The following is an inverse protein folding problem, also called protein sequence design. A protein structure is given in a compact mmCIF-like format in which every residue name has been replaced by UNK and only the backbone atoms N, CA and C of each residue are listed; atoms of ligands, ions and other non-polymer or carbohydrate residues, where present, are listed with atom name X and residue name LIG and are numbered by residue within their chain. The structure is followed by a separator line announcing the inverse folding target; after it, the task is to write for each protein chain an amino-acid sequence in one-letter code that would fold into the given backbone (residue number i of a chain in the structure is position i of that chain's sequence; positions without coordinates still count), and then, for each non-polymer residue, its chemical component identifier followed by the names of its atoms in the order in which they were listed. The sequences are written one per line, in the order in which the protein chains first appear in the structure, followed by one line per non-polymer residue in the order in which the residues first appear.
data_IF_992478118285
#
_entry.id   IF_992478118285
#
_cell.length_a   1.000
_cell.length_b   1.000
_cell.length_c   1.000
_cell.angle_alpha   90.00
_cell.angle_beta   90.00
_cell.angle_gamma   90.00
#
_symmetry.space_group_name_H-M   'P 1'
#
loop_
_entity.id
_entity.type
_entity.pdbx_description
1 polymer ?
#
# COMPACT_ATOMS: atom_id res chain seq x y z
N UNK A 1 34.18 -14.33 1.73
CA UNK A 1 32.90 -13.96 2.35
C UNK A 1 33.38 -12.38 2.46
N UNK A 2 32.49 -11.70 1.23
CA UNK A 2 32.48 -9.90 2.18
C UNK A 2 32.33 -9.98 3.47
N UNK A 3 32.88 -8.51 3.88
CA UNK A 3 32.84 -7.88 5.21
C UNK A 3 31.53 -6.77 5.38
N UNK A 4 30.71 -7.48 4.64
CA UNK A 4 29.24 -6.56 4.40
C UNK A 4 28.31 -6.25 5.74
N UNK A 5 27.64 -5.53 6.34
CA UNK A 5 26.47 -5.50 7.03
C UNK A 5 25.30 -4.70 5.97
N UNK A 6 24.62 -5.97 5.75
CA UNK A 6 23.29 -5.40 4.94
C UNK A 6 21.84 -4.97 5.73
N UNK A 7 21.10 -4.16 5.33
CA UNK A 7 19.52 -4.12 5.47
C UNK A 7 19.05 -4.73 4.92
N UNK A 8 18.17 -5.87 5.07
CA UNK A 8 16.85 -6.15 4.20
C UNK A 8 15.62 -5.42 4.75
N UNK A 9 15.05 -4.69 3.48
CA UNK A 9 13.96 -4.02 3.99
C UNK A 9 12.76 -5.01 3.44
N UNK A 10 11.97 -5.09 3.64
CA UNK A 10 10.54 -5.70 3.53
C UNK A 10 9.10 -5.10 3.39
N UNK A 11 8.47 -4.53 2.37
CA UNK A 11 7.06 -4.29 2.09
C UNK A 11 5.89 -5.08 1.74
N UNK A 12 5.69 -5.99 2.41
CA UNK A 12 4.66 -6.93 1.42
C UNK A 12 3.46 -6.70 2.31
N UNK A 13 2.97 -6.59 1.52
CA UNK A 13 1.11 -6.66 1.31
C UNK A 13 0.13 -7.53 0.90
N UNK A 14 -0.94 -6.80 0.28
CA UNK A 14 -1.61 -7.86 -0.32
C UNK A 14 -1.91 -8.45 -1.84
N UNK A 15 -1.08 -7.52 -2.27
CA UNK A 15 -1.22 -7.02 -3.86
C UNK A 15 0.54 -7.27 -3.97
N UNK A 16 1.10 -7.10 -3.32
CA UNK A 16 2.55 -6.62 -3.74
C UNK A 16 3.54 -6.91 -2.65
N UNK A 17 5.09 -7.55 -3.39
CA UNK A 17 6.14 -7.80 -2.25
C UNK A 17 7.20 -6.90 -2.70
N UNK A 18 7.86 -5.71 -1.82
CA UNK A 18 9.00 -4.99 -2.54
C UNK A 18 9.78 -5.25 -1.68
N UNK A 19 10.95 -5.52 -1.68
CA UNK A 19 12.38 -5.67 -1.32
C UNK A 19 13.73 -4.96 -1.81
N UNK A 20 14.27 -4.45 -0.63
CA UNK A 20 15.42 -3.47 -0.95
C UNK A 20 16.82 -4.57 0.26
N UNK A 21 17.97 -4.72 -0.66
CA UNK A 21 19.04 -5.34 0.16
C UNK A 21 19.87 -4.04 0.21
N UNK A 22 20.37 -3.71 0.97
CA UNK A 22 21.14 -2.07 1.16
C UNK A 22 22.69 -2.53 1.94
N UNK A 23 23.89 -2.13 1.23
CA UNK A 23 24.87 -1.73 2.09
C UNK A 23 25.31 -1.21 3.18
N UNK A 24 24.75 -0.86 4.70
CA UNK A 24 25.03 -0.46 5.62
C UNK A 24 25.90 0.92 5.41
N UNK A 25 27.09 0.31 4.82
CA UNK A 25 28.54 1.59 4.55
C UNK A 25 28.45 2.27 3.47
N UNK A 26 28.24 1.89 2.42
CA UNK A 26 27.87 2.91 1.06
C UNK A 26 26.84 3.32 0.96
N UNK A 27 24.97 2.51 1.46
CA UNK A 27 23.86 3.10 0.63
C UNK A 27 23.94 2.71 -0.31
N UNK A 28 24.51 2.05 -0.24
CA UNK A 28 24.65 1.10 -2.74
C UNK A 28 23.21 0.42 -2.28
N UNK A 29 22.37 0.29 -3.08
CA UNK A 29 21.23 -1.14 -3.32
C UNK A 29 22.19 -2.10 -4.18
N UNK A 30 22.49 -3.02 -3.61
CA UNK A 30 22.97 -4.95 -4.03
C UNK A 30 21.73 -5.49 -5.05
N UNK A 31 20.95 -5.51 -4.25
CA UNK A 31 19.25 -5.81 -4.75
C UNK A 31 17.90 -5.07 -4.63
N UNK A 32 17.37 -5.35 -5.43
CA UNK A 32 15.58 -5.11 -5.72
C UNK A 32 15.12 -6.13 -5.87
N UNK A 33 13.93 -6.86 -5.42
CA UNK A 33 13.02 -7.34 -5.49
C UNK A 33 11.53 -7.27 -5.46
N UNK A 34 10.53 -7.64 -6.61
CA UNK A 34 9.34 -6.79 -6.47
C UNK A 34 8.65 -7.40 -7.81
N UNK A 35 7.74 -7.84 -6.53
CA UNK A 35 7.13 -8.55 -7.30
C UNK A 35 5.03 -7.87 -6.75
N UNK A 36 4.51 -8.39 -8.01
CA UNK A 36 2.30 -7.79 -7.49
C UNK A 36 2.28 -9.52 -7.49
N UNK A 37 1.07 -9.85 -6.94
CA UNK A 37 0.73 -11.15 -6.69
C UNK A 37 0.29 -11.85 -7.77
N UNK A 38 -0.38 -11.09 -8.41
CA UNK A 38 -1.08 -11.67 -9.89
C UNK A 38 0.42 -11.97 -11.00
N UNK A 39 1.74 -11.61 -10.62
CA UNK A 39 2.52 -12.07 -11.61
C UNK A 39 3.48 -13.44 -10.19
N UNK A 40 3.22 -13.63 -9.23
CA UNK A 40 3.93 -14.45 -8.67
C UNK A 40 2.83 -16.40 -9.16
N UNK A 41 3.50 -17.29 -9.17
CA UNK A 41 2.87 -18.65 -9.31
C UNK A 41 1.60 -18.62 -8.56
N UNK A 42 0.25 -19.64 -8.85
CA UNK A 42 -0.79 -19.51 -8.60
C UNK A 42 -0.80 -19.53 -6.52
N UNK A 43 0.07 -20.82 -6.35
CA UNK A 43 0.68 -21.04 -5.27
C UNK A 43 1.49 -20.09 -3.84
N UNK A 44 1.83 -19.00 -4.65
CA UNK A 44 2.16 -18.07 -3.55
C UNK A 44 1.54 -16.88 -4.12
N UNK A 45 0.21 -16.89 -4.34
CA UNK A 45 -0.62 -15.56 -4.24
C UNK A 45 -1.62 -15.41 -3.39
N UNK A 46 -1.69 -14.43 -2.26
CA UNK A 46 -2.20 -14.29 -1.26
C UNK A 46 -3.88 -14.39 -1.39
N UNK A 47 -4.50 -14.93 -0.40
CA UNK A 47 -5.90 -15.06 -0.61
C UNK A 47 -6.19 -13.74 0.63
N UNK A 48 -7.03 -12.86 -0.50
CA UNK A 48 -7.70 -11.63 0.67
C UNK A 48 -8.77 -11.85 1.04
N UNK A 49 -9.16 -12.60 2.44
CA UNK A 49 -10.27 -12.14 2.96
C UNK A 49 -10.78 -11.02 3.15
N UNK A 50 -12.15 -10.40 3.28
CA UNK A 50 -12.83 -9.22 4.00
C UNK A 50 -12.05 -8.83 5.26
N UNK A 51 -11.74 -9.99 6.19
CA UNK A 51 -11.44 -9.91 7.55
C UNK A 51 -9.71 -9.68 7.94
N UNK A 52 -8.87 -9.82 6.76
CA UNK A 52 -7.23 -9.53 6.88
C UNK A 52 -6.49 -9.54 5.47
N UNK A 53 -5.78 -9.28 5.73
CA UNK A 53 -4.34 -8.95 5.21
C UNK A 53 -4.05 -9.97 4.29
N UNK A 54 -4.15 -10.44 3.17
CA UNK A 54 -3.87 -11.43 2.66
C UNK A 54 -2.29 -11.68 2.26
N UNK A 55 -1.47 -11.45 3.12
CA UNK A 55 -0.19 -11.73 3.13
C UNK A 55 -0.04 -13.21 3.72
N UNK A 56 0.85 -13.98 2.48
CA UNK A 56 1.14 -15.38 2.73
C UNK A 56 2.86 -15.53 2.93
N UNK A 57 3.04 -16.57 3.70
CA UNK A 57 4.31 -16.94 3.87
C UNK A 57 4.86 -17.47 2.86
N UNK A 58 3.96 -17.96 2.15
CA UNK A 58 4.54 -18.51 0.01
C UNK A 58 5.02 -17.42 -0.53
N UNK A 59 4.37 -16.21 -0.25
CA UNK A 59 4.78 -14.99 -1.25
C UNK A 59 5.94 -14.12 -0.72
N UNK A 60 6.13 -14.02 0.83
CA UNK A 60 7.24 -13.90 1.24
C UNK A 60 8.58 -14.80 1.14
N UNK A 61 8.03 -15.47 0.90
CA UNK A 61 9.21 -17.05 1.05
C UNK A 61 9.76 -17.03 -0.44
N UNK A 62 8.73 -17.00 -1.44
CA UNK A 62 9.26 -16.80 -2.78
C UNK A 62 10.18 -15.27 -2.87
N UNK A 63 10.01 -14.65 -2.61
CA UNK A 63 10.60 -13.34 -2.94
C UNK A 63 11.91 -13.13 -1.64
N UNK A 64 11.90 -13.59 -1.16
CA UNK A 64 13.22 -14.36 0.13
C UNK A 64 13.97 -14.85 -0.85
N UNK A 65 13.55 -16.23 -1.34
CA UNK A 65 14.67 -17.21 -2.30
C UNK A 65 15.24 -16.26 -3.24
N UNK A 66 14.40 -15.73 -3.93
CA UNK A 66 15.20 -14.56 -5.08
C UNK A 66 15.77 -13.64 -4.34
N UNK A 67 15.71 -12.93 -3.50
CA UNK A 67 16.56 -11.80 -2.82
C UNK A 67 17.45 -12.71 -2.25
N UNK A 68 17.44 -13.90 -1.73
CA UNK A 68 18.78 -14.07 -1.39
C UNK A 68 19.63 -14.42 -2.22
N UNK A 69 19.07 -15.43 -3.72
CA UNK A 69 20.22 -16.18 -4.06
C UNK A 69 21.14 -15.20 -4.54
N UNK A 70 22.65 -15.42 -3.60
CA UNK A 70 23.71 -15.64 -4.32
C UNK A 70 24.22 -14.09 -3.34
N UNK A 71 23.49 -14.02 -2.57
CA UNK A 71 23.68 -12.65 -1.94
C UNK A 71 24.68 -12.66 -0.98
N UNK A 72 25.84 -12.28 -0.89
CA UNK A 72 26.99 -12.53 -0.07
C UNK A 72 27.01 -11.22 1.24
N UNK A 73 26.78 -11.44 2.30
CA UNK A 73 26.87 -10.97 3.83
C UNK A 73 27.31 -11.08 4.34
N UNK A 74 28.40 -10.62 5.53
CA UNK A 74 28.88 -11.25 6.96
C UNK A 74 27.51 -11.32 7.67
N UNK A 75 26.77 -10.12 7.78
CA UNK A 75 25.32 -9.47 8.96
C UNK A 75 24.37 -9.27 7.90
N UNK A 76 22.81 -9.97 8.48
CA UNK A 76 21.85 -9.21 7.65
C UNK A 76 20.93 -8.80 9.05
N UNK A 77 20.34 -7.41 8.50
CA UNK A 77 19.28 -6.82 9.13
C UNK A 77 18.06 -6.80 9.08
N UNK A 78 17.00 -7.63 8.95
CA UNK A 78 16.51 -7.69 8.47
C UNK A 78 15.02 -6.50 8.67
N UNK A 79 14.21 -5.93 8.45
CA UNK A 79 13.09 -4.59 8.99
C UNK A 79 12.29 -4.90 8.07
N UNK A 80 11.13 -4.29 8.36
CA UNK A 80 9.63 -4.33 7.73
C UNK A 80 8.45 -4.37 8.18
N UNK A 81 7.27 -4.34 7.43
CA UNK A 81 6.04 -4.15 7.80
C UNK A 81 5.23 -5.49 8.07
N UNK A 82 5.96 -6.81 8.07
CA UNK A 82 5.38 -8.42 8.66
C UNK A 82 5.92 -8.28 9.53
N UNK A 83 4.77 -9.49 9.93
CA UNK A 83 5.27 -9.80 11.64
C UNK A 83 7.05 -10.87 11.71
N UNK A 84 7.62 -10.85 12.93
CA UNK A 84 9.04 -11.00 12.87
C UNK A 84 8.59 -12.55 12.50
N UNK A 85 7.37 -13.72 13.58
CA UNK A 85 7.68 -14.72 12.92
C UNK A 85 7.42 -15.06 11.65
N UNK A 86 7.12 -14.52 10.85
CA UNK A 86 6.44 -14.60 9.69
C UNK A 86 8.13 -14.79 8.82
N UNK A 87 8.79 -13.42 9.32
CA UNK A 87 10.25 -13.13 8.73
C UNK A 87 11.01 -14.43 9.17
N UNK A 88 10.97 -14.84 10.18
CA UNK A 88 12.02 -15.88 10.91
C UNK A 88 11.47 -17.18 11.01
N UNK A 89 10.14 -17.45 10.33
CA UNK A 89 9.87 -18.90 9.71
C UNK A 89 10.66 -18.99 7.88
N UNK A 90 10.57 -17.80 7.75
CA UNK A 90 11.03 -18.28 6.49
C UNK A 90 12.65 -17.91 6.28
N UNK A 91 13.19 -16.72 7.15
CA UNK A 91 14.77 -16.52 6.88
C UNK A 91 15.31 -18.16 7.29
N UNK A 92 14.65 -18.93 8.38
CA UNK A 92 15.19 -19.97 8.83
C UNK A 92 15.45 -21.16 7.68
N UNK A 93 14.75 -21.42 7.01
CA UNK A 93 14.57 -22.12 5.69
C UNK A 93 15.62 -21.79 4.63
N UNK A 94 16.63 -20.48 5.05
CA UNK A 94 17.81 -20.07 5.00
C UNK A 94 19.13 -20.45 5.59
N UNK A 95 19.29 -21.13 6.67
CA UNK A 95 19.55 -21.09 8.10
C UNK A 95 19.91 -19.66 8.35
N UNK A 96 19.26 -18.74 8.08
CA UNK A 96 19.14 -17.35 8.92
C UNK A 96 18.10 -16.66 10.08
N UNK A 97 18.88 -16.13 10.82
CA UNK A 97 17.93 -15.94 12.10
C UNK A 97 17.33 -14.24 11.82
N UNK A 98 16.38 -14.17 12.38
CA UNK A 98 15.40 -13.00 12.70
C UNK A 98 15.45 -12.35 14.14
N UNK A 99 16.71 -12.47 14.57
CA UNK A 99 16.97 -11.91 16.48
C UNK A 99 17.30 -10.51 16.07
N UNK A 100 17.71 -10.08 15.08
CA UNK A 100 17.86 -8.29 14.45
C UNK A 100 16.89 -7.79 14.05
N UNK A 101 15.21 -8.57 13.72
CA UNK A 101 14.31 -7.91 12.99
C UNK A 101 13.41 -6.75 13.93
N UNK A 102 13.57 -6.13 13.13
CA UNK A 102 12.64 -4.50 13.31
C UNK A 102 11.70 -4.08 12.43
N UNK A 103 10.08 -4.19 12.94
CA UNK A 103 8.92 -4.34 12.65
C UNK A 103 8.84 -2.90 12.88
N UNK A 104 8.34 -2.60 11.21
CA UNK A 104 8.49 -0.81 11.12
C UNK A 104 6.95 -0.88 10.15
N UNK A 105 5.77 -0.11 10.93
CA UNK A 105 4.86 -0.07 10.03
C UNK A 105 4.61 0.43 8.91
N UNK A 106 3.69 0.38 7.96
CA UNK A 106 3.16 0.84 6.40
C UNK A 106 3.21 2.34 6.65
N UNK A 107 2.67 2.89 7.14
CA UNK A 107 2.71 4.07 7.25
C UNK A 107 3.92 5.28 7.59
N UNK A 108 4.52 4.49 8.58
CA UNK A 108 6.13 4.91 9.67
C UNK A 108 6.97 5.13 8.46
N UNK A 109 6.72 3.80 7.53
CA UNK A 109 8.12 4.03 6.34
C UNK A 109 7.68 4.89 5.47
N UNK A 110 6.25 5.53 4.86
CA UNK A 110 6.12 6.51 4.35
C UNK A 110 6.64 7.66 4.88
N UNK A 111 6.23 7.94 6.33
CA UNK A 111 7.14 9.11 6.62
C UNK A 111 8.77 9.42 6.80
N UNK A 112 9.42 8.19 6.57
CA UNK A 112 10.74 7.79 6.67
C UNK A 112 11.11 8.26 5.56
N UNK A 113 10.68 7.27 4.60
CA UNK A 113 10.72 7.45 3.07
C UNK A 113 11.18 8.71 2.50
N UNK A 114 10.69 9.64 2.95
CA UNK A 114 10.50 11.31 2.89
C UNK A 114 10.94 12.37 3.71
N UNK A 115 11.67 11.71 4.80
CA UNK A 115 12.86 12.02 5.91
C UNK A 115 11.78 13.00 6.64
N UNK A 116 10.43 12.73 6.63
CA UNK A 116 9.07 13.46 7.49
C UNK A 116 9.66 13.09 8.83
N UNK A 117 8.95 14.01 9.44
CA UNK A 117 9.04 13.89 11.33
C UNK A 117 7.78 14.27 12.00
N UNK A 118 6.76 14.41 10.83
CA UNK A 118 5.34 15.32 11.85
C UNK A 118 4.48 15.40 10.23
N UNK A 119 3.18 15.54 10.67
CA UNK A 119 1.87 15.84 9.41
C UNK A 119 1.51 14.29 9.61
N UNK A 120 0.61 14.38 8.24
CA UNK A 120 -0.35 13.14 7.93
C UNK A 120 0.20 12.25 6.58
N UNK A 121 0.13 11.49 6.76
CA UNK A 121 0.48 10.13 5.58
C UNK A 121 -0.42 9.48 5.60
N UNK A 122 -0.94 9.33 4.18
CA UNK A 122 -2.49 8.47 3.75
C UNK A 122 -1.44 7.41 2.98
N UNK A 123 -2.13 6.30 3.37
CA UNK A 123 -1.77 5.22 1.76
C UNK A 123 -3.14 4.63 0.90
N UNK A 124 -3.18 4.78 0.02
CA UNK A 124 -4.49 4.24 -0.81
C UNK A 124 -4.15 3.52 -1.72
N UNK A 125 -4.18 2.01 -1.44
CA UNK A 125 -3.61 0.87 -2.01
C UNK A 125 -5.53 0.19 -2.33
N UNK A 126 -5.13 -1.25 -2.04
CA UNK A 126 -6.23 -2.51 -2.13
C UNK A 126 -7.09 -2.00 -1.04
N UNK A 127 -6.28 -1.29 0.52
CA UNK A 127 -7.13 -0.60 1.39
C UNK A 127 -6.50 0.65 1.48
N UNK A 128 -6.92 1.47 2.96
CA UNK A 128 -6.41 2.89 3.01
C UNK A 128 -6.32 2.71 4.59
N UNK A 129 -5.25 2.99 4.61
CA UNK A 129 -4.19 3.49 5.78
C UNK A 129 -3.90 4.85 5.74
N UNK A 130 -3.97 5.67 7.12
CA UNK A 130 -3.12 6.67 6.98
C UNK A 130 -2.84 6.73 8.86
N UNK A 131 -1.97 8.06 9.36
CA UNK A 131 -1.51 8.12 10.58
C UNK A 131 -1.11 9.80 10.41
N UNK A 132 -2.10 10.31 11.51
CA UNK A 132 -0.96 11.83 11.62
C UNK A 132 -0.08 11.22 13.12
N UNK A 133 1.07 12.05 12.35
CA UNK A 133 2.62 11.86 12.93
C UNK A 133 2.20 13.73 14.07
N UNK A 134 1.87 14.15 15.24
CA UNK A 134 2.19 15.54 15.59
C UNK A 134 3.37 15.77 15.60
N UNK A 135 3.45 16.95 15.57
CA UNK A 135 4.89 18.20 15.52
C UNK A 135 5.82 17.61 16.75
N UNK A 136 6.99 18.01 16.83
CA UNK A 136 7.92 16.86 17.95
C UNK A 136 7.76 17.12 18.90
N UNK A 137 7.28 18.38 19.61
CA UNK A 137 6.88 18.91 20.97
C UNK A 137 5.67 18.91 21.26
N UNK A 138 4.81 17.85 20.72
CA UNK A 138 3.51 17.02 21.01
C UNK A 138 3.72 15.60 21.25
N UNK A 139 4.83 15.08 20.45
CA UNK A 139 5.58 13.66 20.44
C UNK A 139 6.11 13.02 21.85
N UNK A 140 5.15 12.25 21.84
CA UNK A 140 5.62 11.28 23.24
C UNK A 140 6.55 10.25 22.95
N UNK A 141 7.70 9.86 23.44
CA UNK A 141 8.88 9.34 23.16
C UNK A 141 8.16 7.14 23.49
N UNK A 142 6.91 7.16 22.62
CA UNK A 142 6.01 5.86 23.07
C UNK A 142 6.79 4.88 21.73
N UNK A 143 6.73 3.86 21.89
CA UNK A 143 7.59 2.51 20.97
C UNK A 143 6.26 2.50 20.27
N UNK A 144 7.98 2.60 18.84
CA UNK A 144 7.18 2.10 17.14
C UNK A 144 6.10 1.10 17.82
N UNK A 145 4.81 1.39 17.07
CA UNK A 145 3.95 0.32 17.18
C UNK A 145 3.52 -0.65 16.38
N UNK A 146 3.45 -2.22 16.39
CA UNK A 146 3.39 -3.12 15.73
C UNK A 146 1.61 -3.09 15.16
N UNK A 147 0.55 -2.67 15.22
CA UNK A 147 0.13 -2.41 13.90
C UNK A 147 -1.48 -3.07 14.84
N UNK A 148 -1.44 -3.79 15.95
CA UNK A 148 -2.52 -4.28 16.53
C UNK A 148 -3.42 -3.57 17.64
N UNK A 149 -4.72 -3.74 17.74
CA UNK A 149 -5.38 -3.18 18.31
C UNK A 149 -5.48 -2.76 19.83
N UNK A 150 -4.60 -3.76 20.55
CA UNK A 150 -4.06 -3.47 21.71
C UNK A 150 -3.04 -1.93 21.74
N UNK A 151 -2.41 -1.75 20.46
CA UNK A 151 -1.92 -0.59 20.33
C UNK A 151 -2.30 0.89 20.21
N UNK A 152 -3.82 0.87 19.79
CA UNK A 152 -4.21 2.09 19.42
C UNK A 152 -4.52 2.83 20.75
N UNK A 153 -4.20 2.24 21.99
CA UNK A 153 -4.61 3.29 23.45
C UNK A 153 -3.11 3.79 23.58
N UNK A 154 -2.21 3.27 23.10
CA UNK A 154 -0.57 3.80 23.26
C UNK A 154 -0.53 4.64 22.20
N UNK A 155 -0.93 4.26 20.92
CA UNK A 155 -0.82 5.56 19.82
C UNK A 155 -1.61 7.06 20.35
N UNK A 156 -3.14 6.73 20.97
CA UNK A 156 -3.42 8.12 21.16
C UNK A 156 -2.67 8.33 22.49
N UNK A 157 -1.90 7.69 23.41
CA UNK A 157 -1.14 8.18 24.67
C UNK A 157 0.32 9.20 23.81
N UNK A 158 0.94 8.53 22.55
CA UNK A 158 1.50 9.04 22.11
C UNK A 158 1.77 10.74 21.36
N UNK A 159 0.18 11.07 20.88
CA UNK A 159 -0.21 11.84 20.03
C UNK A 159 -0.27 11.31 18.77
N UNK A 160 0.05 9.99 18.85
CA UNK A 160 -0.62 9.69 16.61
C UNK A 160 -1.89 9.24 17.10
N UNK A 161 -2.43 9.70 15.55
CA UNK A 161 -3.80 9.38 15.33
C UNK A 161 -3.48 8.18 14.46
N UNK A 162 -4.03 6.82 14.05
CA UNK A 162 -4.17 6.31 13.17
C UNK A 162 -5.64 6.60 12.55
N UNK A 163 -5.66 6.60 11.14
CA UNK A 163 -6.67 6.53 9.71
C UNK A 163 -7.32 5.97 9.20
N UNK A 164 -8.62 5.48 9.34
CA UNK A 164 -8.75 4.60 8.80
C UNK A 164 -8.51 3.49 9.49
N UNK A 165 -7.84 2.22 8.29
CA UNK A 165 -7.16 1.09 9.05
C UNK A 165 -8.08 -0.43 9.61
N UNK A 166 -9.49 -0.27 9.54
CA UNK A 166 -10.62 -0.95 9.76
C UNK A 166 -11.08 -1.84 9.13
N UNK A 167 -10.79 -2.40 7.57
CA UNK A 167 -11.10 -3.08 7.18
C UNK A 167 -12.34 -2.43 5.85
N UNK A 168 -12.72 -3.40 5.13
CA UNK A 168 -13.38 -2.73 3.94
C UNK A 168 -15.01 -2.87 4.40
N UNK A 169 -15.32 -3.53 5.22
CA UNK A 169 -16.45 -2.91 5.89
C UNK A 169 -16.98 -1.81 6.50
N UNK A 170 -15.64 -1.02 7.58
CA UNK A 170 -16.56 0.20 8.36
C UNK A 170 -15.03 0.86 8.06
N UNK A 171 -14.00 0.87 6.90
CA UNK A 171 -13.18 2.10 6.05
C UNK A 171 -13.64 1.68 4.87
N UNK A 172 -11.73 1.79 4.49
CA UNK A 172 -11.15 1.73 3.34
C UNK A 172 -11.70 2.56 2.03
N UNK A 173 -11.65 3.21 2.63
CA UNK A 173 -12.19 4.97 2.05
C UNK A 173 -11.43 5.48 0.76
N UNK A 174 -12.00 5.52 -0.29
CA UNK A 174 -11.00 5.73 -1.68
C UNK A 174 -9.85 5.00 -1.68
N UNK A 175 -10.26 3.75 -1.35
CA UNK A 175 -9.42 2.43 -1.71
C UNK A 175 -9.60 2.22 -3.32
N UNK A 176 -8.56 1.38 -3.55
CA UNK A 176 -9.07 0.94 -5.02
C UNK A 176 -10.35 -0.67 -4.97
N UNK A 177 -10.22 -0.88 -3.32
CA UNK A 177 -11.49 -1.93 -3.17
C UNK A 177 -13.05 -0.87 -3.04
N UNK A 178 -12.71 0.30 -2.09
CA UNK A 178 -13.89 1.09 -2.06
C UNK A 178 -14.23 1.35 -4.06
N UNK A 179 -13.12 2.03 -4.39
CA UNK A 179 -13.69 2.16 -5.84
C UNK A 179 -14.34 1.18 -6.88
N UNK A 180 -13.45 0.10 -6.76
CA UNK A 180 -13.71 -0.95 -7.45
C UNK A 180 -15.41 -1.70 -7.05
N UNK A 181 -15.76 -1.17 -5.97
CA UNK A 181 -17.12 -1.87 -5.12
C UNK A 181 -17.87 -0.73 -5.77
N UNK A 182 -17.82 0.36 -5.27
CA UNK A 182 -18.83 1.99 -6.04
C UNK A 182 -19.50 1.39 -7.29
N UNK A 183 -17.75 1.28 -8.36
CA UNK A 183 -18.15 1.41 -9.72
C UNK A 183 -18.66 -0.02 -10.03
N UNK A 184 -18.60 -1.38 -9.67
CA UNK A 184 -19.28 -2.54 -9.71
C UNK A 184 -20.95 -2.23 -9.26
N UNK A 185 -21.75 -1.42 -8.37
CA UNK A 185 -22.40 -1.59 -8.08
C UNK A 185 -22.88 -0.09 -8.46
N UNK A 186 -22.86 0.69 -8.91
CA UNK A 186 -23.66 2.03 -9.95
C UNK A 186 -23.71 1.42 -11.58
N UNK A 187 -22.60 0.82 -12.07
CA UNK A 187 -22.75 0.20 -13.24
C UNK A 187 -24.22 -0.65 -13.19
N UNK A 188 -23.89 -1.44 -12.49
CA UNK A 188 -25.48 -2.88 -12.07
C UNK A 188 -26.43 -2.19 -12.35
N UNK A 189 -26.64 -1.27 -11.42
CA UNK A 189 -27.85 -0.30 -11.13
C UNK A 189 -28.46 0.29 -12.42
N UNK A 190 -27.22 0.68 -13.08
CA UNK A 190 -27.55 1.58 -14.36
C UNK A 190 -28.22 0.35 -15.14
N UNK A 191 -27.23 -0.68 -15.46
CA UNK A 191 -27.52 -1.42 -16.19
C UNK A 191 -29.03 -2.17 -16.04
N UNK A 192 -29.92 -2.55 -14.90
CA UNK A 192 -31.18 -2.08 -14.76
C UNK A 192 -32.45 -1.77 -15.61
N UNK A 193 -31.88 -0.39 -15.87
CA UNK A 193 -32.86 -0.22 -16.74
C UNK A 193 -32.46 -0.09 -18.14
N UNK A 194 -31.35 -1.11 -18.77
CA UNK A 194 -31.38 -1.07 -19.88
C UNK A 194 -31.34 -2.56 -20.36
N UNK A 195 -31.87 -3.00 -21.66
CA UNK A 195 -31.97 -4.14 -22.83
C UNK A 195 -30.42 -4.50 -22.69
N UNK A 196 -29.59 -3.85 -23.19
CA UNK A 196 -28.31 -4.18 -23.95
C UNK A 196 -27.04 -3.59 -22.86
N UNK A 197 -25.80 -4.72 -22.53
CA UNK A 197 -25.13 -4.34 -22.09
C UNK A 197 -24.39 -3.23 -21.97
N UNK A 198 -24.28 -2.42 -21.00
CA UNK A 198 -23.50 -0.85 -21.63
C UNK A 198 -22.04 -1.24 -21.02
N UNK A 199 -21.52 -0.42 -21.89
CA UNK A 199 -20.03 -0.65 -22.18
C UNK A 199 -19.44 -0.69 -20.41
N UNK A 200 -19.84 -0.03 -20.00
CA UNK A 200 -19.21 -0.19 -17.97
C UNK A 200 -19.17 -1.45 -17.53
N UNK A 201 -20.52 -1.93 -17.87
CA UNK A 201 -20.71 -3.28 -17.40
C UNK A 201 -20.33 -4.49 -18.27
N UNK A 202 -19.80 -4.28 -19.60
CA UNK A 202 -19.06 -4.86 -20.09
C UNK A 202 -17.63 -5.26 -20.11
N UNK A 203 -17.10 -4.04 -19.68
CA UNK A 203 -15.48 -3.93 -19.21
C UNK A 203 -15.32 -4.48 -18.05
N UNK A 204 -16.34 -4.47 -17.03
CA UNK A 204 -16.56 -5.05 -15.33
C UNK A 204 -16.30 -6.78 -16.17
N UNK A 205 -17.45 -7.25 -16.58
CA UNK A 205 -17.73 -8.76 -17.32
C UNK A 205 -16.30 -9.64 -17.91
N UNK A 206 -15.92 -8.63 -18.91
CA UNK A 206 -14.97 -8.90 -19.41
C UNK A 206 -13.56 -8.97 -18.75
N UNK A 207 -13.28 -7.74 -17.51
CA UNK A 207 -12.05 -8.64 -16.75
C UNK A 207 -11.87 -9.61 -15.51
N UNK A 208 -13.40 -9.50 -15.32
CA UNK A 208 -13.21 -10.77 -14.45
C UNK A 208 -13.45 -11.92 -15.05
N UNK A 209 -14.01 -12.20 -16.55
CA UNK A 209 -13.86 -13.35 -17.30
C UNK A 209 -12.32 -13.62 -17.23
N UNK A 210 -11.63 -12.82 -17.69
CA UNK A 210 -10.04 -12.85 -17.80
C UNK A 210 -9.29 -12.87 -16.43
N UNK A 211 -9.72 -12.60 -15.16
CA UNK A 211 -9.00 -12.37 -14.11
C UNK A 211 -8.46 -13.95 -13.67
N UNK A 212 -6.90 -14.19 -13.92
CA UNK A 212 -5.84 -15.50 -13.65
C UNK A 212 -6.43 -15.85 -12.24
N UNK A 213 -6.44 -14.86 -11.02
CA UNK A 213 -6.67 -15.47 -9.92
C UNK A 213 -7.84 -16.25 -9.50
N UNK A 214 -8.95 -16.36 -10.40
CA UNK A 214 -10.02 -17.32 -10.12
C UNK A 214 -9.25 -18.76 -10.85
N UNK A 215 -10.38 -19.51 -10.20
CA UNK A 215 -10.41 -21.23 -10.71
C UNK A 215 -12.16 -21.22 -11.39
N UNK A 216 -12.25 -20.89 -12.60
CA UNK A 216 -13.54 -20.89 -12.73
C UNK A 216 -14.26 -23.04 -13.33
N UNK A 217 -15.19 -22.94 -12.82
CA UNK A 217 -15.37 -23.98 -14.03
C UNK A 217 -15.64 -24.41 -15.17
N UNK A 218 -14.80 -26.03 -16.17
CA UNK A 218 -14.82 -25.24 -17.29
C UNK A 218 -15.98 -24.84 -18.23
N UNK A 219 -17.07 -25.90 -17.23
CA UNK A 219 -18.62 -25.48 -18.27
C UNK A 219 -19.19 -24.21 -17.91
N UNK A 220 -18.31 -23.41 -17.21
CA UNK A 220 -19.20 -21.99 -16.41
C UNK A 220 -19.66 -20.89 -17.53
N UNK A 221 -20.97 -20.45 -17.55
CA UNK A 221 -21.35 -19.83 -18.40
C UNK A 221 -20.04 -18.29 -18.58
N UNK A 222 -19.42 -17.47 -19.38
CA UNK A 222 -18.63 -16.64 -19.24
C UNK A 222 -19.96 -15.15 -18.63
N UNK A 223 -19.42 -14.47 -18.00
CA UNK A 223 -19.86 -13.45 -17.74
C UNK A 223 -20.03 -12.04 -19.00
N UNK A 224 -18.88 -12.39 -19.84
CA UNK A 224 -19.59 -11.64 -20.98
C UNK A 224 -20.64 -11.57 -22.28
N UNK A 225 -20.77 -13.03 -22.35
CA UNK A 225 -21.66 -14.05 -23.20
C UNK A 225 -23.42 -13.86 -21.51
N UNK A 226 -23.45 -13.72 -20.55
CA UNK A 226 -24.37 -13.04 -19.91
C UNK A 226 -24.02 -12.99 -18.17
N UNK A 227 -24.25 -11.35 -18.42
CA UNK A 227 -23.79 -10.60 -17.30
C UNK A 227 -24.56 -10.88 -16.27
N UNK A 228 -25.68 -11.50 -16.22
CA UNK A 228 -26.88 -11.66 -15.12
C UNK A 228 -26.46 -12.52 -14.35
N UNK A 229 -24.84 -13.53 -14.87
CA UNK A 229 -24.70 -14.81 -13.72
C UNK A 229 -23.37 -13.98 -13.05
N UNK A 230 -23.12 -12.42 -12.68
CA UNK A 230 -22.75 -11.32 -12.53
C UNK A 230 -22.83 -11.76 -10.49
N UNK A 231 -23.94 -12.27 -10.33
CA UNK A 231 -24.44 -12.01 -8.64
C UNK A 231 -23.79 -12.88 -8.36
N UNK A 232 -24.42 -14.38 -8.75
CA UNK A 232 -23.45 -15.70 -8.89
C UNK A 232 -21.92 -15.44 -8.68
N UNK A 233 -21.36 -15.14 -9.55
CA UNK A 233 -19.66 -15.04 -9.36
C UNK A 233 -19.15 -14.42 -8.54
N UNK A 234 -19.82 -12.97 -8.73
CA UNK A 234 -19.17 -12.28 -7.17
C UNK A 234 -19.69 -13.04 -5.65
N UNK A 235 -20.20 -13.33 -5.72
CA UNK A 235 -20.18 -14.49 -4.33
C UNK A 235 -19.98 -15.88 -4.26
N UNK A 236 -19.89 -15.92 -5.53
CA UNK A 236 -18.44 -17.81 -5.40
C UNK A 236 -17.49 -17.71 -5.58
N UNK A 237 -16.64 -16.20 -6.31
CA UNK A 237 -15.53 -16.39 -6.87
C UNK A 237 -14.38 -15.47 -6.31
N UNK A 238 -15.79 -14.31 -5.92
CA UNK A 238 -14.31 -13.03 -5.27
C UNK A 238 -13.94 -12.91 -4.39
N UNK A 239 -12.75 -12.42 -3.84
CA UNK A 239 -12.11 -11.84 -2.58
C UNK A 239 -11.80 -10.51 -2.70
N UNK A 240 -11.35 -9.95 -1.75
CA UNK A 240 -11.23 -8.48 -1.78
C UNK A 240 -10.18 -7.49 -3.05
N UNK A 241 -9.42 -8.65 -3.61
CA UNK A 241 -8.34 -8.22 -4.41
C UNK A 241 -8.82 -7.99 -5.66
N UNK A 242 -10.20 -9.25 -6.05
CA UNK A 242 -10.75 -9.35 -7.49
C UNK A 242 -11.33 -7.87 -7.36
N UNK A 243 -12.17 -7.49 -6.51
CA UNK A 243 -13.35 -6.13 -6.10
C UNK A 243 -12.25 -5.00 -6.30
N UNK A 244 -10.95 -5.11 -6.09
CA UNK A 244 -10.31 -4.17 -6.21
C UNK A 244 -9.50 -3.35 -7.25
N UNK A 245 -9.45 -4.68 -8.14
CA UNK A 245 -8.64 -4.85 -9.81
C UNK A 245 -9.41 -4.21 -10.43
N UNK A 246 -10.95 -3.80 -10.27
CA UNK A 246 -12.10 -3.30 -10.76
C UNK A 246 -11.72 -1.70 -11.04
N UNK A 247 -10.77 -1.51 -10.15
CA UNK A 247 -10.45 0.44 -9.73
C UNK A 247 -9.90 0.68 -11.21
N UNK A 248 -8.88 -0.56 -11.67
CA UNK A 248 -8.00 -0.39 -13.03
C UNK A 248 -9.13 0.38 -14.07
N UNK A 249 -9.96 -1.05 -14.23
CA UNK A 249 -11.00 -1.23 -15.26
C UNK A 249 -11.96 0.44 -15.15
N UNK A 250 -12.52 0.92 -14.00
CA UNK A 250 -13.03 2.30 -13.68
C UNK A 250 -12.08 3.15 -14.58
N UNK A 251 -10.46 3.71 -14.12
CA UNK A 251 -9.78 4.40 -14.47
C UNK A 251 -9.75 4.30 -16.26
N UNK A 252 -9.56 2.95 -16.66
CA UNK A 252 -10.00 2.56 -18.41
C UNK A 252 -10.69 3.03 -19.28
N UNK A 253 -12.74 2.70 -18.32
CA UNK A 253 -13.60 3.18 -18.48
C UNK A 253 -13.71 4.68 -18.53
N UNK A 254 -13.36 5.53 -17.78
CA UNK A 254 -12.87 7.14 -18.14
C UNK A 254 -12.03 7.41 -18.76
N UNK A 255 -10.82 6.64 -19.75
CA UNK A 255 -10.25 7.37 -20.57
C UNK A 255 -11.01 6.98 -22.18
N UNK A 256 -12.85 5.85 -21.74
CA UNK A 256 -13.47 6.01 -22.63
C UNK A 256 -14.90 6.56 -22.65
N UNK A 257 -15.04 7.75 -21.95
CA UNK A 257 -15.76 8.53 -21.61
C UNK A 257 -16.65 8.34 -20.95
N UNK A 258 -16.55 7.50 -19.40
CA UNK A 258 -17.39 7.61 -18.99
C UNK A 258 -17.92 8.27 -17.46
N UNK A 259 -18.58 9.10 -17.36
CA UNK A 259 -19.17 9.98 -16.75
C UNK A 259 -19.23 9.08 -15.40
N UNK A 260 -20.15 8.01 -15.79
CA UNK A 260 -20.00 6.93 -14.33
C UNK A 260 -18.92 6.66 -13.47
N UNK A 261 -18.07 6.33 -14.46
CA UNK A 261 -16.51 5.66 -13.78
C UNK A 261 -15.94 6.98 -13.34
N UNK A 262 -15.62 8.13 -13.85
CA UNK A 262 -15.29 9.62 -13.28
C UNK A 262 -15.73 10.02 -12.10
N UNK A 263 -17.51 9.89 -11.95
CA UNK A 263 -17.75 10.62 -10.74
C UNK A 263 -17.57 9.05 -9.78
N UNK A 264 -16.94 8.09 -9.78
CA UNK A 264 -16.20 7.16 -8.49
C UNK A 264 -15.43 7.68 -8.36
N UNK A 265 -14.27 8.07 -9.33
CA UNK A 265 -13.08 8.57 -8.77
C UNK A 265 -12.36 9.63 -8.44
N UNK A 266 -13.76 10.88 -8.62
CA UNK A 266 -13.52 12.22 -8.12
C UNK A 266 -14.65 11.68 -6.40
N UNK A 267 -15.05 11.08 -6.36
CA UNK A 267 -16.00 10.82 -4.60
C UNK A 267 -14.81 10.20 -4.05
N UNK A 268 -13.88 8.94 -4.73
CA UNK A 268 -12.57 8.61 -3.59
C UNK A 268 -11.80 9.22 -3.18
N UNK A 269 -11.55 10.31 -4.52
CA UNK A 269 -10.68 11.64 -3.91
C UNK A 269 -11.04 12.48 -2.46
N UNK A 270 -12.52 12.78 -3.11
CA UNK A 270 -13.22 13.38 -1.76
C UNK A 270 -13.22 12.69 -0.42
N UNK A 271 -14.02 11.34 -0.77
CA UNK A 271 -13.67 10.22 0.93
C UNK A 271 -11.74 10.18 1.42
N UNK A 272 -11.03 9.85 0.57
CA UNK A 272 -9.60 10.20 1.34
C UNK A 272 -9.70 11.51 1.81
N UNK A 273 -9.93 13.14 1.12
CA UNK A 273 -9.92 14.49 1.93
C UNK A 273 -10.51 14.67 2.97
N UNK A 274 -11.76 13.67 3.34
CA UNK A 274 -12.66 13.61 4.77
C UNK A 274 -11.94 12.81 5.17
N UNK A 275 -11.16 12.35 5.00
CA UNK A 275 -10.24 11.22 5.89
C UNK A 275 -9.37 12.39 7.02
N UNK A 276 -8.61 12.86 6.03
CA UNK A 276 -7.04 13.82 6.50
C UNK A 276 -7.80 14.94 7.36
N UNK A 277 -9.08 15.60 6.94
CA UNK A 277 -9.33 16.69 7.28
C UNK A 277 -10.28 16.27 8.88
N UNK A 278 -10.79 15.36 8.87
CA UNK A 278 -11.31 14.38 10.32
C UNK A 278 -10.27 14.35 11.45
N UNK A 279 -9.00 13.90 11.12
CA UNK A 279 -7.59 13.31 11.44
C UNK A 279 -7.10 14.57 12.23
N UNK A 280 -6.88 15.64 11.10
CA UNK A 280 -6.28 17.07 11.03
C UNK A 280 -7.36 17.63 12.35
N UNK A 281 -8.23 17.62 12.62
CA UNK A 281 -9.48 18.44 13.29
C UNK A 281 -9.05 17.60 14.54
N UNK A 282 -9.33 16.18 14.49
CA UNK A 282 -8.99 15.39 15.73
C UNK A 282 -7.59 15.63 16.68
N UNK A 283 -6.55 15.91 15.74
CA UNK A 283 -5.07 15.78 16.45
C UNK A 283 -4.58 17.41 16.78
N UNK A 284 -5.53 18.24 16.49
CA UNK A 284 -5.68 19.42 16.73
C UNK A 284 -4.17 19.99 15.87
N UNK A 285 -3.76 19.48 14.81
CA UNK A 285 -3.11 20.15 13.75
C UNK A 285 -4.02 20.94 12.85
N UNK A 286 -5.02 21.21 12.54
CA UNK A 286 -5.79 21.79 11.37
C UNK A 286 -5.66 22.83 11.36
N UNK A 287 -4.78 23.90 12.60
CA UNK A 287 -4.98 25.58 12.24
C UNK A 287 -3.32 25.54 11.92
N UNK A 288 -2.49 24.60 11.99
CA UNK A 288 -1.00 24.80 11.60
C UNK A 288 -0.65 24.65 9.98
N UNK A 289 0.24 25.26 9.76
CA UNK A 289 0.65 24.95 8.00
C UNK A 289 1.34 23.15 8.33
N UNK A 290 0.82 22.08 7.56
CA UNK A 290 1.17 20.86 7.57
C UNK A 290 1.20 20.06 6.38
N UNK A 291 1.76 19.76 6.23
CA UNK A 291 2.12 18.05 5.01
C UNK A 291 1.21 17.38 5.15
N UNK A 292 0.78 16.64 4.24
CA UNK A 292 -0.30 15.41 3.58
C UNK A 292 0.69 14.64 2.59
N UNK A 293 1.25 13.83 2.79
CA UNK A 293 2.12 12.83 2.52
C UNK A 293 0.72 11.71 1.90
N UNK A 294 0.79 11.30 -0.16
CA UNK A 294 -0.22 10.90 -0.49
C UNK A 294 0.81 9.22 -1.24
N UNK A 295 0.38 8.49 -0.65
CA UNK A 295 1.04 6.96 -1.00
C UNK A 295 -0.17 5.68 -1.40
N UNK A 296 0.70 4.94 -1.61
CA UNK A 296 -0.37 3.57 -2.46
C UNK A 296 -0.72 3.62 -4.10
N UNK A 297 -1.23 3.17 -4.57
CA UNK A 297 -1.37 2.56 -5.83
C UNK A 297 -2.23 3.61 -6.39
N UNK A 298 -3.48 4.15 -5.35
CA UNK A 298 -4.32 4.65 -6.27
C UNK A 298 -4.08 6.42 -6.37
N UNK A 299 -3.06 6.78 -5.10
CA UNK A 299 -3.16 8.25 -5.00
C UNK A 299 -1.66 8.32 -5.60
N UNK A 300 -1.18 7.66 -6.05
CA UNK A 300 0.54 7.46 -6.79
C UNK A 300 -0.06 7.70 -8.76
N UNK A 301 -1.07 6.67 -8.83
CA UNK A 301 -1.22 6.44 -10.36
C UNK A 301 -2.56 6.85 -11.04
N UNK A 302 -3.63 7.26 -10.06
CA UNK A 302 -4.83 7.73 -10.39
C UNK A 302 -4.83 9.69 -9.99
N UNK A 303 -4.40 10.38 -11.15
CA UNK A 303 -4.93 11.48 -11.29
C UNK A 303 -5.87 12.28 -10.65
N UNK A 304 -6.64 11.62 -11.05
CA UNK A 304 -8.57 11.99 -10.59
C UNK A 304 -8.83 11.71 -9.39
N UNK A 305 -8.29 10.93 -8.79
CA UNK A 305 -8.32 11.05 -7.59
C UNK A 305 -7.19 11.59 -6.76
N UNK A 306 -6.41 12.09 -7.08
CA UNK A 306 -5.62 12.79 -6.19
C UNK A 306 -5.76 14.42 -6.44
N UNK A 307 -5.87 15.07 -7.64
CA UNK A 307 -6.24 16.20 -7.80
C UNK A 307 -8.13 16.33 -7.04
N UNK A 308 -8.68 15.23 -6.85
CA UNK A 308 -9.95 15.48 -6.50
C UNK A 308 -9.71 15.88 -4.49
N UNK A 309 -8.82 14.85 -4.11
CA UNK A 309 -8.70 15.11 -3.11
C UNK A 309 -8.24 16.37 -2.18
N UNK A 310 -7.55 16.75 -3.75
CA UNK A 310 -6.13 17.72 -3.68
C UNK A 310 -7.49 19.27 -3.46
N UNK A 311 -8.21 19.36 -4.56
CA UNK A 311 -9.13 20.57 -4.63
C UNK A 311 -9.84 20.64 -3.35
N UNK A 312 -10.49 19.40 -2.82
CA UNK A 312 -11.04 19.52 -1.32
C UNK A 312 -10.52 19.57 -0.47
N UNK A 313 -9.70 19.44 -0.28
CA UNK A 313 -8.72 19.87 0.86
C UNK A 313 -8.23 21.08 0.80
N UNK A 314 -7.51 21.78 -0.28
CA UNK A 314 -7.72 23.43 -0.39
C UNK A 314 -8.94 24.07 -0.25
N UNK A 315 -10.08 23.87 -0.71
CA UNK A 315 -11.37 24.29 -0.18
C UNK A 315 -11.51 24.57 1.47
N UNK A 316 -11.53 23.16 1.71
CA UNK A 316 -11.82 23.04 3.09
C UNK A 316 -10.79 22.78 4.69
N UNK A 317 -9.75 22.82 4.00
CA UNK A 317 -7.97 22.92 5.10
C UNK A 317 -7.03 23.36 4.59
N UNK A 318 -7.09 24.71 4.18
CA UNK A 318 -6.27 25.24 3.07
C UNK A 318 -4.36 25.20 3.85
N UNK A 319 -4.46 24.77 4.93
CA UNK A 319 -3.42 24.58 5.68
C UNK A 319 -2.63 23.72 5.13
N UNK A 320 -3.68 22.28 4.62
CA UNK A 320 -3.08 21.65 4.19
C UNK A 320 -2.34 21.21 2.82
N UNK A 321 -1.11 20.82 2.89
CA UNK A 321 -0.33 20.92 1.65
C UNK A 321 -0.15 19.58 1.09
N UNK A 322 -0.92 18.94 0.20
CA UNK A 322 -1.05 17.33 -0.41
C UNK A 322 0.56 17.18 -0.99
N UNK A 323 0.75 16.15 -0.68
CA UNK A 323 2.49 15.95 -1.87
C UNK A 323 2.45 14.40 -1.96
N UNK A 324 2.93 13.96 -3.28
CA UNK A 324 2.72 12.58 -3.45
C UNK A 324 4.22 12.14 -2.96
N UNK A 325 4.13 10.83 -2.50
CA UNK A 325 5.29 10.58 -2.19
C UNK A 325 6.27 10.27 -3.13
N UNK A 326 7.50 10.71 -3.18
CA UNK A 326 8.79 10.47 -3.90
C UNK A 326 9.30 9.27 -3.98
N UNK A 327 9.59 8.65 -2.75
CA UNK A 327 9.74 7.33 -2.53
C UNK A 327 8.90 5.90 -2.12
N UNK A 328 8.93 5.10 -2.56
CA UNK A 328 8.07 3.66 -1.71
C UNK A 328 8.20 3.63 -0.50
N UNK A 329 7.33 3.04 0.36
CA UNK A 329 7.87 2.63 1.43
C UNK A 329 9.02 1.99 2.22
N UNK A 330 9.53 0.98 1.22
CA UNK A 330 10.42 0.02 1.48
C UNK A 330 11.68 1.24 1.49
N UNK A 331 11.77 2.65 0.98
CA UNK A 331 12.78 3.15 1.26
C UNK A 331 13.13 3.42 2.38
N UNK A 332 11.22 4.08 3.27
CA UNK A 332 11.52 4.63 5.02
C UNK A 332 11.87 3.64 5.61
N UNK A 333 11.26 1.61 5.37
CA UNK A 333 12.15 0.85 6.18
C UNK A 333 13.93 0.92 6.48
N UNK A 334 14.07 1.28 5.32
CA UNK A 334 15.92 1.18 5.08
C UNK A 334 16.12 2.55 5.66
N UNK A 335 15.41 3.62 5.37
CA UNK A 335 15.71 4.87 6.81
C UNK A 335 15.86 4.46 8.24
N UNK A 336 14.50 3.93 8.64
CA UNK A 336 14.17 3.82 9.88
C UNK A 336 15.12 2.88 10.69
N UNK A 337 15.84 1.81 9.76
CA UNK A 337 17.19 0.58 10.55
C UNK A 337 18.22 2.07 10.47
N UNK A 338 18.14 2.14 9.80
CA UNK A 338 19.73 3.68 9.57
C UNK A 338 19.57 4.13 10.74
N UNK A 339 18.75 4.75 11.43
CA UNK A 339 18.43 5.43 12.55
C UNK A 339 18.08 4.85 13.97
N UNK A 340 18.20 3.79 13.50
CA UNK A 340 18.61 2.65 15.15
C UNK A 340 19.79 2.10 14.83
N UNK A 341 20.52 1.95 14.22
CA UNK A 341 22.23 1.62 14.16
C UNK A 341 23.12 2.76 14.35
N UNK A 342 22.34 3.99 13.86
CA UNK A 342 23.32 5.37 14.33
C UNK A 342 22.47 6.48 14.41
N UNK A 343 21.92 6.22 16.21
CA UNK A 343 20.85 7.92 15.75
C UNK A 343 21.49 9.07 15.80
N UNK A 344 22.57 9.05 15.90
CA UNK A 344 23.32 10.90 15.91
C UNK A 344 23.45 10.75 14.26
N UNK A 345 24.36 10.01 13.44
CA UNK A 345 24.66 10.50 12.29
C UNK A 345 23.89 9.79 10.96
N UNK A 346 22.79 9.25 11.51
CA UNK A 346 21.90 8.41 10.12
C UNK A 346 21.64 9.50 9.19
N UNK A 347 21.50 10.39 9.45
CA UNK A 347 21.09 11.59 8.39
C UNK A 347 21.92 11.39 7.47
N UNK A 348 23.23 11.32 7.36
CA UNK A 348 24.48 11.40 6.32
C UNK A 348 23.52 10.08 5.48
N UNK A 349 24.30 8.83 6.28
CA UNK A 349 23.59 7.59 6.04
C UNK A 349 22.28 7.71 4.81
N UNK A 350 21.35 8.31 5.28
CA UNK A 350 19.97 8.46 4.63
C UNK A 350 20.72 9.17 3.39
N UNK A 351 21.43 10.24 3.73
CA UNK A 351 20.74 11.07 2.13
C UNK A 351 22.10 10.49 1.34
N UNK A 352 22.86 9.60 1.53
CA UNK A 352 23.74 8.65 0.43
C UNK A 352 22.79 7.86 0.37
N UNK A 353 21.95 6.97 1.08
CA UNK A 353 21.34 5.79 0.39
C UNK A 353 20.36 6.63 -0.77
N UNK A 354 19.10 7.74 -0.44
CA UNK A 354 18.34 8.54 -1.02
C UNK A 354 18.94 9.20 -2.56
N UNK A 355 20.13 9.36 -2.57
CA UNK A 355 21.17 9.94 -3.67
C UNK A 355 21.26 8.34 -4.69
N UNK A 356 21.50 7.48 -4.21
CA UNK A 356 21.63 6.30 -4.42
C UNK A 356 20.91 5.34 -5.04
N UNK A 357 19.78 5.71 -4.61
CA UNK A 357 18.12 5.05 -4.88
C UNK A 357 17.35 5.84 -5.88
N UNK A 358 17.92 6.89 -6.30
CA UNK A 358 18.02 8.39 -7.33
C UNK A 358 18.62 7.65 -8.42
N UNK A 359 19.55 7.40 -8.63
CA UNK A 359 20.86 6.96 -9.32
C UNK A 359 20.05 5.87 -10.17
N UNK A 360 19.41 4.68 -9.31
CA UNK A 360 18.94 3.37 -9.20
C UNK A 360 18.14 3.52 -10.01
N UNK A 361 17.21 4.08 -9.58
CA UNK A 361 15.89 4.20 -10.74
C UNK A 361 16.00 4.39 -11.94
N UNK A 362 16.78 5.47 -12.25
CA UNK A 362 17.23 6.29 -13.42
C UNK A 362 17.97 5.59 -14.65
N UNK A 363 19.05 4.87 -13.94
CA UNK A 363 19.47 3.67 -14.60
C UNK A 363 18.37 2.40 -15.11
N UNK A 364 17.32 1.84 -14.50
CA UNK A 364 16.33 1.10 -14.84
C UNK A 364 15.32 1.81 -15.74
N UNK A 365 15.33 2.70 -16.06
CA UNK A 365 13.99 3.57 -17.14
C UNK A 365 15.01 3.75 -18.52
N UNK A 366 16.37 3.98 -18.38
CA UNK A 366 17.05 3.95 -19.70
C UNK A 366 17.72 2.86 -20.42
#
# INVERSE_FOLDING_TARGET
MSNRTVILAIDSGGTKCEMLAVDVATGDIIREVRHQADSLPPTCRPKQNFGGAGRTAEMLGYCLDEMLDGLDFQKLLPTGNVSKEMVEAELARHGLTAENYQPIGEIDGVFYSQAMTWGIAISAGTGTVGMVWPPKEKQTDGPLLNGRVADVVQFVNSGRLLIDAVGPLLGDWGSAYSIGLDFLRRAYREQESQAEPLADMQAICAHLDAFSGIERKPDETKLTDNYRHLSHFIYTYTDRSVIASLSRVCGDCVKNGSELAENVLLTAGSDLAESVIRAAKRSGIAKMDFPVLASGSVLMNDDIVFEAMKERLEREMPQARLIRAARPQVCGQVVARLMKLDPVNYRAAMLNFFAKYHDHIHNKQS
#
